data_IF_925223114361
#
_entry.id   IF_925223114361
#
_cell.length_a   1.000
_cell.length_b   1.000
_cell.length_c   1.000
_cell.angle_alpha   90.00
_cell.angle_beta   90.00
_cell.angle_gamma   90.00
#
_symmetry.space_group_name_H-M   'P 1'
#
loop_
_entity.id
_entity.type
_entity.pdbx_description
1 polymer ?
#
# COMPACT_ATOMS: atom_id res chain seq x y z
N UNK A 1 15.94 4.49 -24.21
CA UNK A 1 14.54 5.26 -24.24
C UNK A 1 14.18 3.62 -23.68
N UNK A 2 13.09 3.49 -22.28
CA UNK A 2 12.71 2.76 -22.20
C UNK A 2 12.18 3.20 -20.46
N UNK A 3 12.18 4.47 -20.30
CA UNK A 3 11.77 5.41 -19.34
C UNK A 3 10.02 4.92 -18.86
N UNK A 4 8.61 4.75 -19.48
CA UNK A 4 7.53 4.04 -19.44
C UNK A 4 7.34 2.92 -18.78
N UNK A 5 7.71 1.80 -18.50
CA UNK A 5 7.89 0.75 -17.87
C UNK A 5 8.15 0.77 -16.23
N UNK A 6 8.62 2.41 -16.06
CA UNK A 6 8.41 2.16 -14.64
C UNK A 6 6.94 2.90 -13.73
N UNK A 7 6.41 3.86 -14.69
CA UNK A 7 5.47 4.51 -14.13
C UNK A 7 3.86 3.59 -13.93
N UNK A 8 4.21 2.77 -14.88
CA UNK A 8 2.53 1.71 -15.06
C UNK A 8 3.34 0.55 -13.63
N UNK A 9 2.16 0.23 -12.62
CA UNK A 9 2.40 -0.41 -11.38
C UNK A 9 2.03 -1.79 -12.25
N UNK A 10 2.50 -2.97 -11.86
CA UNK A 10 2.69 -4.23 -11.91
C UNK A 10 1.30 -4.59 -12.45
N UNK A 11 0.80 -5.29 -12.85
CA UNK A 11 -0.82 -6.04 -12.87
C UNK A 11 -1.61 -7.51 -12.24
N UNK A 12 0.06 -8.08 -11.40
CA UNK A 12 0.03 -9.02 -10.52
C UNK A 12 -0.65 -9.06 -9.30
N UNK A 13 -1.07 -7.97 -8.60
CA UNK A 13 -2.23 -8.04 -7.75
C UNK A 13 -3.01 -6.91 -8.25
N UNK A 14 -4.60 -7.49 -7.30
CA UNK A 14 -5.77 -6.67 -7.74
C UNK A 14 -6.04 -6.24 -6.53
N UNK A 15 -6.03 -4.82 -6.07
CA UNK A 15 -7.04 -4.18 -4.68
C UNK A 15 -8.46 -4.98 -5.33
N UNK A 16 -8.66 -5.41 -4.15
CA UNK A 16 -10.25 -5.38 -3.80
C UNK A 16 -11.08 -4.54 -2.92
N UNK A 17 -10.39 -4.30 -1.87
CA UNK A 17 -10.70 -2.92 -1.16
C UNK A 17 -9.46 -2.33 0.20
N UNK A 18 -9.68 -1.45 0.13
CA UNK A 18 -9.00 -0.68 1.11
C UNK A 18 -9.78 -0.09 2.52
N UNK A 19 -9.25 -1.04 3.72
CA UNK A 19 -10.01 -0.32 4.49
C UNK A 19 -8.80 0.94 5.46
N UNK A 20 -9.45 2.40 5.33
CA UNK A 20 -8.16 3.21 5.30
C UNK A 20 -8.53 3.66 6.88
N UNK A 21 -7.49 3.48 7.72
CA UNK A 21 -8.14 4.49 9.76
C UNK A 21 -6.77 5.02 9.59
N UNK A 22 -7.45 6.78 9.53
CA UNK A 22 -6.40 7.33 10.02
C UNK A 22 -6.60 8.04 11.86
N UNK A 23 -5.44 8.19 12.21
CA UNK A 23 -5.80 9.00 13.63
C UNK A 23 -4.22 9.62 14.36
N UNK A 24 -4.45 9.98 15.20
CA UNK A 24 -3.75 11.26 16.03
C UNK A 24 -3.31 12.60 14.73
N UNK A 25 -4.14 12.70 14.13
CA UNK A 25 -4.27 13.83 13.09
C UNK A 25 -3.59 15.41 14.24
N UNK A 26 -2.90 16.26 13.78
CA UNK A 26 -2.33 17.32 14.55
C UNK A 26 -2.88 18.33 13.74
N UNK A 27 -4.10 18.92 14.10
CA UNK A 27 -3.98 19.82 13.07
C UNK A 27 -3.51 21.05 13.54
N UNK A 28 -2.92 22.26 12.73
CA UNK A 28 -1.97 23.39 13.12
C UNK A 28 -0.41 22.45 13.14
N UNK A 29 0.31 23.60 13.24
CA UNK A 29 2.28 23.04 13.23
C UNK A 29 2.37 22.06 12.18
N UNK A 30 3.11 21.28 12.19
CA UNK A 30 3.67 20.56 11.39
C UNK A 30 3.06 20.02 10.29
N UNK A 31 1.63 19.80 11.13
CA UNK A 31 0.51 18.91 9.69
C UNK A 31 0.54 17.74 9.79
N UNK A 32 0.67 16.37 10.58
CA UNK A 32 1.01 15.21 11.23
C UNK A 32 -0.12 14.16 11.32
N UNK A 33 -0.36 13.09 10.83
CA UNK A 33 -0.86 12.32 10.98
C UNK A 33 -0.06 10.67 11.27
N UNK A 34 -0.91 9.99 11.55
CA UNK A 34 -0.96 8.83 12.01
C UNK A 34 -2.15 7.72 11.07
N UNK A 35 -1.53 6.47 10.43
CA UNK A 35 -2.69 5.82 9.82
C UNK A 35 -2.36 4.38 9.27
N UNK A 36 -3.13 3.61 9.53
CA UNK A 36 -3.31 2.34 8.44
C UNK A 36 -3.59 1.92 7.87
N UNK A 37 -3.26 1.34 6.84
CA UNK A 37 -4.08 0.80 5.73
C UNK A 37 -3.68 -0.43 5.47
N UNK A 38 -4.65 -1.41 5.51
CA UNK A 38 -5.23 -2.89 5.26
C UNK A 38 -5.81 -2.87 3.62
N UNK A 39 -4.98 -3.50 2.98
CA UNK A 39 -5.37 -4.02 1.54
C UNK A 39 -5.66 -5.25 1.56
N UNK A 40 -7.02 -5.76 1.12
CA UNK A 40 -7.47 -6.91 0.62
C UNK A 40 -7.36 -6.59 -0.86
N UNK A 41 -6.61 -8.29 -1.63
CA UNK A 41 -6.19 -8.16 -2.67
C UNK A 41 -5.96 -9.43 -3.00
N UNK A 42 -6.33 -9.68 -4.64
CA UNK A 42 -6.24 -10.78 -5.16
C UNK A 42 -4.80 -10.78 -6.05
N UNK A 43 -3.91 -11.86 -5.95
CA UNK A 43 -2.67 -11.69 -6.31
C UNK A 43 -3.01 -12.78 -7.85
N UNK A 44 -3.10 -12.46 -9.04
CA UNK A 44 -3.13 -13.52 -9.99
C UNK A 44 -2.55 -13.56 -10.73
N UNK A 45 -1.14 -13.76 -10.72
CA UNK A 45 -0.02 -14.41 -10.97
C UNK A 45 0.72 -14.85 -9.71
N UNK A 46 1.64 -15.44 -10.16
CA UNK A 46 2.69 -15.91 -9.02
C UNK A 46 3.89 -14.46 -8.86
N UNK A 47 3.86 -14.47 -7.90
CA UNK A 47 5.00 -13.07 -7.84
C UNK A 47 5.83 -13.07 -6.33
N UNK A 48 7.00 -12.69 -6.15
CA UNK A 48 7.48 -12.42 -5.40
C UNK A 48 7.79 -10.76 -4.35
N UNK A 49 7.13 -10.30 -5.13
CA UNK A 49 6.58 -8.77 -5.08
C UNK A 49 5.67 -8.33 -5.28
N UNK A 50 5.16 -7.28 -4.53
CA UNK A 50 4.42 -6.66 -4.23
C UNK A 50 4.67 -4.68 -4.41
N UNK A 51 4.26 -4.20 -5.35
CA UNK A 51 4.70 -2.51 -5.35
C UNK A 51 3.65 -1.96 -5.46
N UNK A 52 3.70 -0.84 -5.06
CA UNK A 52 1.92 -0.17 -4.72
C UNK A 52 3.25 1.80 -4.26
N UNK A 53 2.12 2.54 -4.75
CA UNK A 53 2.37 3.82 -4.94
C UNK A 53 2.55 4.03 -2.85
N UNK A 54 3.45 4.59 -3.09
CA UNK A 54 3.89 5.59 -1.59
C UNK A 54 4.17 7.00 -1.87
N UNK A 55 4.03 8.21 -1.65
CA UNK A 55 4.38 9.54 -2.13
C UNK A 55 4.25 10.11 -0.48
N UNK A 56 5.46 10.67 0.34
CA UNK A 56 5.69 11.62 1.66
C UNK A 56 5.07 11.18 2.27
N UNK A 57 4.68 9.65 2.54
CA UNK A 57 4.53 8.82 3.98
C UNK A 57 5.43 8.01 3.84
N UNK A 58 5.95 8.00 5.26
CA UNK A 58 6.86 6.94 5.73
C UNK A 58 5.87 5.73 6.48
N UNK A 59 6.78 4.33 5.99
CA UNK A 59 5.89 3.16 6.15
C UNK A 59 6.39 2.73 7.37
N UNK A 60 6.20 2.11 8.48
CA UNK A 60 6.72 2.43 9.54
C UNK A 60 7.03 0.55 9.74
N UNK A 61 5.43 0.29 9.80
CA UNK A 61 5.56 -1.64 9.55
C UNK A 61 4.47 -2.06 7.79
N UNK A 62 4.61 -3.19 7.63
CA UNK A 62 4.10 -4.24 6.81
C UNK A 62 4.27 -5.68 6.77
N UNK A 63 3.00 -5.92 6.59
CA UNK A 63 2.94 -7.59 7.00
C UNK A 63 1.85 -7.91 5.80
N UNK A 64 2.01 -9.49 5.57
CA UNK A 64 1.15 -10.09 4.95
C UNK A 64 0.65 -10.97 5.60
N UNK A 65 -0.48 -11.33 4.93
CA UNK A 65 -1.41 -12.30 5.72
C UNK A 65 -2.24 -13.38 4.54
N UNK A 66 -2.21 -14.21 4.33
CA UNK A 66 -3.14 -15.12 3.63
C UNK A 66 -4.43 -14.95 4.24
N UNK A 67 -5.57 -15.29 3.04
CA UNK A 67 -6.99 -15.02 3.81
C UNK A 67 -7.27 -16.10 5.08
N UNK A 68 -6.88 -16.90 5.36
CA UNK A 68 -6.96 -17.54 6.51
C UNK A 68 -5.71 -17.20 7.54
N UNK A 69 -5.28 -16.24 7.33
CA UNK A 69 -4.89 -15.49 8.22
C UNK A 69 -3.24 -15.70 8.69
N UNK A 70 -2.44 -16.68 8.06
CA UNK A 70 -1.38 -17.24 7.72
C UNK A 70 0.03 -16.25 7.40
#
# INVERSE_FOLDING_TARGET
>A
MTSMDRCILPDVVKPVNYHVSLFDLELGGSWVYKGIVKIDAQVTSSTKEIVLNSKEIKVQNAEIFGRDGS
#
